data_IF_176793517164
#
_entry.id   IF_176793517164
#
_cell.length_a   1.000
_cell.length_b   1.000
_cell.length_c   1.000
_cell.angle_alpha   90.00
_cell.angle_beta   90.00
_cell.angle_gamma   90.00
#
_symmetry.space_group_name_H-M   'P 1'
#
loop_
_entity.id
_entity.type
_entity.pdbx_description
1 polymer ?
#
# COMPACT_ATOMS: atom_id res chain seq x y z
N UNK A 1 -22.24 -19.36 -13.09
CA UNK A 1 -21.38 -18.67 -12.51
C UNK A 1 -20.30 -19.22 -12.54
N UNK A 2 -19.02 -18.54 -13.12
CA UNK A 2 -17.94 -19.52 -12.92
C UNK A 2 -17.21 -19.17 -11.67
N UNK A 3 -17.29 -19.98 -10.74
CA UNK A 3 -17.05 -20.09 -9.57
C UNK A 3 -15.20 -20.45 -9.35
N UNK A 4 -14.80 -20.18 -9.94
CA UNK A 4 -13.31 -19.85 -10.05
C UNK A 4 -12.59 -19.74 -9.02
N UNK A 5 -11.92 -20.39 -7.79
CA UNK A 5 -11.14 -19.93 -6.74
C UNK A 5 -9.67 -18.57 -7.74
N UNK A 6 -9.90 -17.60 -6.93
CA UNK A 6 -9.22 -16.49 -7.55
C UNK A 6 -7.90 -16.33 -6.53
N UNK A 7 -7.26 -16.15 -7.03
CA UNK A 7 -5.65 -15.76 -6.95
C UNK A 7 -6.00 -13.31 -6.34
N UNK A 8 -5.83 -13.00 -5.52
CA UNK A 8 -6.89 -11.92 -4.83
C UNK A 8 -4.90 -10.69 -4.22
N UNK A 9 -4.55 -10.16 -4.38
CA UNK A 9 -3.57 -8.95 -3.65
C UNK A 9 -4.60 -8.13 -3.75
N UNK A 10 -4.55 -7.56 -2.43
CA UNK A 10 -5.70 -6.38 -1.84
C UNK A 10 -4.18 -5.58 -1.13
N UNK A 11 -4.06 -4.45 -1.50
CA UNK A 11 -4.17 -2.90 -1.46
C UNK A 11 -4.95 -2.13 -0.67
N UNK A 12 -4.40 -2.17 0.46
CA UNK A 12 -4.97 -1.28 1.75
C UNK A 12 -4.52 0.00 1.91
N UNK A 13 -5.75 0.63 1.86
CA UNK A 13 -5.43 2.38 2.17
C UNK A 13 -4.65 2.94 3.32
N UNK A 14 -4.44 4.34 3.31
CA UNK A 14 -4.53 4.32 4.73
C UNK A 14 -5.82 4.57 5.54
N UNK A 15 -7.08 4.99 5.22
CA UNK A 15 -8.43 4.61 6.41
C UNK A 15 -8.96 3.43 6.57
N UNK A 16 -7.73 2.53 6.12
CA UNK A 16 -8.15 0.84 6.24
C UNK A 16 -7.27 0.75 7.51
N UNK A 17 -6.10 1.29 7.95
CA UNK A 17 -6.00 1.30 9.10
C UNK A 17 -5.57 2.49 10.02
N UNK A 18 -6.02 3.33 10.05
CA UNK A 18 -6.07 4.46 10.75
C UNK A 18 -7.49 5.62 10.06
N UNK A 19 -8.52 6.26 11.04
CA UNK A 19 -9.77 7.21 11.08
C UNK A 19 -9.16 8.43 11.58
N UNK A 20 -9.19 9.60 10.80
CA UNK A 20 -8.67 10.82 11.02
C UNK A 20 -8.82 11.21 12.51
N UNK A 21 -7.93 11.60 13.12
CA UNK A 21 -8.20 12.02 14.63
C UNK A 21 -7.63 10.56 14.99
N UNK A 22 -7.74 9.72 15.19
CA UNK A 22 -7.47 8.56 16.07
C UNK A 22 -6.41 8.07 15.82
N UNK A 23 -4.89 8.30 16.26
CA UNK A 23 -3.85 7.80 16.07
C UNK A 23 -3.63 6.80 17.64
N UNK A 24 -4.39 6.48 18.51
CA UNK A 24 -3.89 5.77 19.49
C UNK A 24 -3.82 3.89 19.02
N UNK A 25 -2.91 3.16 19.45
CA UNK A 25 -2.77 1.93 19.10
C UNK A 25 -4.43 1.53 19.15
N UNK A 26 -5.26 1.64 20.05
CA UNK A 26 -6.29 0.80 20.44
C UNK A 26 -7.33 1.19 19.37
N UNK A 27 -7.53 2.95 18.85
CA UNK A 27 -8.05 2.57 17.85
C UNK A 27 -7.56 2.14 16.46
N UNK A 28 -6.55 2.26 16.37
CA UNK A 28 -5.77 1.40 15.01
C UNK A 28 -6.07 0.06 14.87
N UNK A 29 -6.40 -0.83 15.99
CA UNK A 29 -6.36 -2.48 16.01
C UNK A 29 -7.83 -2.21 15.84
N UNK A 30 -8.73 -1.42 16.16
CA UNK A 30 -10.16 -1.39 16.07
C UNK A 30 -10.73 -1.47 14.36
N UNK A 31 -9.79 -0.27 13.95
CA UNK A 31 -9.68 0.15 12.71
C UNK A 31 -9.16 -1.54 11.64
N UNK A 32 -8.22 -1.63 11.84
CA UNK A 32 -8.20 -3.32 11.56
C UNK A 32 -9.00 -4.58 11.56
N UNK A 33 -9.72 -4.67 12.90
CA UNK A 33 -10.83 -5.45 13.29
C UNK A 33 -11.72 -5.22 12.11
N UNK A 34 -12.53 -4.16 11.90
CA UNK A 34 -13.07 -3.70 10.97
C UNK A 34 -12.69 -4.05 9.80
N UNK A 35 -11.78 -3.88 9.12
CA UNK A 35 -11.38 -4.07 7.89
C UNK A 35 -11.28 -5.58 7.41
N UNK A 36 -10.52 -6.16 8.53
CA UNK A 36 -10.57 -7.62 8.15
C UNK A 36 -11.84 -8.32 8.18
N UNK A 37 -13.15 -7.63 8.66
CA UNK A 37 -14.55 -8.21 8.78
C UNK A 37 -14.84 -7.97 7.16
N UNK A 38 -14.10 -6.72 6.42
CA UNK A 38 -14.66 -6.39 5.31
C UNK A 38 -14.36 -7.72 4.29
N UNK A 39 -12.97 -8.13 4.59
CA UNK A 39 -12.28 -9.17 3.66
C UNK A 39 -12.34 -10.50 3.97
N UNK A 40 -13.56 -10.68 5.25
CA UNK A 40 -14.18 -12.25 5.56
C UNK A 40 -14.04 -12.98 4.15
N UNK A 41 -14.87 -11.74 3.39
CA UNK A 41 -16.18 -12.48 2.43
C UNK A 41 -15.25 -13.12 1.30
N UNK A 42 -13.99 -12.74 0.94
CA UNK A 42 -13.03 -13.35 -0.28
C UNK A 42 -12.53 -14.46 0.62
N UNK A 43 -12.55 -14.69 1.65
CA UNK A 43 -11.33 -15.62 2.21
C UNK A 43 -13.17 -16.92 1.89
N UNK A 44 -13.72 -16.83 2.88
CA UNK A 44 -14.84 -17.47 3.06
C UNK A 44 -15.61 -18.00 1.63
N UNK A 45 -15.56 -17.28 0.78
CA UNK A 45 -15.83 -17.34 -0.87
C UNK A 45 -14.42 -18.20 -1.10
N UNK A 46 -13.78 -18.73 -0.79
CA UNK A 46 -12.83 -19.62 -0.81
C UNK A 46 -11.09 -19.08 -1.95
N UNK A 47 -11.48 -17.58 -2.27
CA UNK A 47 -10.41 -16.97 -2.67
C UNK A 47 -9.08 -17.23 -1.83
N UNK A 48 -7.73 -17.19 -2.81
CA UNK A 48 -6.25 -17.13 -1.99
C UNK A 48 -5.95 -15.45 -2.21
N UNK A 49 -5.86 -14.66 -0.65
CA UNK A 49 -5.15 -13.94 -0.38
C UNK A 49 -3.90 -13.05 0.41
N UNK A 50 -3.50 -12.04 -0.42
CA UNK A 50 -1.99 -11.45 -0.36
C UNK A 50 -2.59 -9.85 0.36
N UNK A 51 -1.76 -9.50 1.22
CA UNK A 51 -2.47 -7.96 1.86
C UNK A 51 -1.03 -7.15 1.54
N UNK A 52 -1.35 -5.91 1.12
CA UNK A 52 -0.19 -5.31 1.28
C UNK A 52 -1.35 -4.10 1.81
N UNK A 53 -0.25 -3.52 2.83
CA UNK A 53 -1.06 -2.09 3.73
C UNK A 53 -0.07 -1.00 3.32
N UNK A 54 -0.97 0.03 3.56
CA UNK A 54 0.03 1.58 3.71
C UNK A 54 0.48 1.68 4.92
N UNK A 55 1.26 2.68 5.61
CA UNK A 55 2.10 2.67 6.82
C UNK A 55 2.31 3.84 6.90
N UNK A 56 2.02 5.01 6.25
CA UNK A 56 2.10 6.43 6.46
C UNK A 56 2.65 6.90 7.63
N UNK A 57 0.87 7.24 8.43
CA UNK A 57 0.96 7.64 9.88
C UNK A 57 1.72 6.77 10.68
N UNK A 58 1.71 5.61 10.58
CA UNK A 58 2.44 4.83 11.63
C UNK A 58 3.98 4.90 11.50
N UNK A 59 4.58 4.88 9.99
CA UNK A 59 6.24 4.92 9.94
C UNK A 59 6.13 6.90 10.52
N UNK A 60 5.79 7.67 10.59
CA UNK A 60 5.83 8.62 10.96
C UNK A 60 6.01 8.69 11.74
N UNK A 61 4.98 8.18 12.54
CA UNK A 61 5.15 8.44 14.36
C UNK A 61 6.35 7.62 15.11
N UNK A 62 6.69 6.37 14.57
CA UNK A 62 8.01 5.93 14.35
C UNK A 62 9.20 6.64 14.18
N UNK A 63 9.59 7.15 13.05
CA UNK A 63 10.06 8.27 13.04
C UNK A 63 10.51 9.02 13.82
N UNK A 64 9.50 9.79 13.90
CA UNK A 64 9.75 10.60 15.45
C UNK A 64 10.05 10.39 16.86
N UNK A 65 9.46 9.38 17.04
CA UNK A 65 10.23 8.68 18.27
C UNK A 65 11.36 8.19 18.44
N UNK A 66 12.43 7.81 17.44
CA UNK A 66 13.52 7.46 17.19
C UNK A 66 14.15 9.03 16.68
N UNK A 67 13.91 9.81 16.68
CA UNK A 67 14.27 11.12 16.62
C UNK A 67 14.34 11.84 17.82
N UNK A 68 13.45 11.64 18.68
CA UNK A 68 13.07 12.23 20.01
C UNK A 68 14.24 12.12 21.07
N UNK A 69 14.92 11.03 20.95
CA UNK A 69 15.86 10.23 21.81
C UNK A 69 16.99 9.96 20.99
N UNK A 70 17.34 10.47 19.98
CA UNK A 70 18.51 10.35 19.27
C UNK A 70 19.82 11.33 20.17
N UNK A 71 20.61 10.05 21.00
CA UNK A 71 21.71 10.30 21.76
C UNK A 71 23.01 9.49 20.57
N UNK A 72 24.39 9.60 21.19
CA UNK A 72 25.07 8.76 20.95
C UNK A 72 25.02 7.38 21.58
N UNK A 73 24.48 6.92 22.79
CA UNK A 73 24.24 5.76 23.49
C UNK A 73 22.70 5.16 22.82
N UNK A 74 21.91 5.82 22.31
CA UNK A 74 20.85 5.33 22.00
C UNK A 74 20.28 6.20 20.37
N UNK A 75 21.59 5.97 19.06
CA UNK A 75 21.39 6.52 18.15
C UNK A 75 20.00 6.27 17.54
N UNK A 76 19.56 7.21 16.83
CA UNK A 76 18.01 6.93 15.81
C UNK A 76 18.16 5.75 14.69
N UNK A 77 17.01 5.02 14.67
CA UNK A 77 17.18 4.15 13.64
C UNK A 77 17.05 4.68 12.41
N UNK A 78 17.77 4.45 10.95
CA UNK A 78 16.98 4.60 9.74
C UNK A 78 16.08 4.73 8.69
N UNK A 79 15.37 4.61 7.99
CA UNK A 79 13.72 5.18 7.74
C UNK A 79 13.86 3.93 7.13
N UNK A 80 14.71 2.80 6.49
CA UNK A 80 14.04 1.37 6.06
C UNK A 80 13.94 0.62 7.46
N UNK A 81 14.24 1.08 8.64
CA UNK A 81 14.06 0.38 10.09
C UNK A 81 12.88 0.50 10.69
N UNK A 82 12.60 1.78 10.56
CA UNK A 82 11.31 2.39 11.17
C UNK A 82 10.10 2.10 10.15
N UNK A 83 10.68 1.30 8.91
CA UNK A 83 9.79 0.62 7.77
C UNK A 83 9.55 -0.67 7.89
N UNK A 84 10.36 -1.13 8.47
CA UNK A 84 10.67 -2.94 9.14
C UNK A 84 9.37 -2.75 10.07
N UNK A 85 9.60 -1.63 11.51
CA UNK A 85 9.17 -1.52 12.74
C UNK A 85 7.40 -1.33 12.49
N UNK A 86 7.40 -0.56 11.21
CA UNK A 86 5.98 -0.61 10.81
C UNK A 86 5.26 -1.16 9.87
N UNK A 87 5.96 -2.50 8.97
CA UNK A 87 5.18 -3.67 9.03
C UNK A 87 5.30 -5.13 10.32
N UNK A 88 5.90 -4.84 11.13
CA UNK A 88 6.10 -5.67 12.37
C UNK A 88 4.36 -5.38 13.11
N UNK A 89 4.21 -3.82 13.44
CA UNK A 89 3.44 -3.61 13.95
C UNK A 89 2.24 -3.93 13.33
N UNK A 90 1.97 -3.02 12.18
CA UNK A 90 0.32 -2.98 11.27
C UNK A 90 0.37 -4.80 11.21
N UNK A 91 1.15 -5.67 10.73
CA UNK A 91 1.27 -6.96 10.24
C UNK A 91 0.58 -7.81 11.70
N UNK A 92 1.16 -7.92 12.88
CA UNK A 92 0.67 -7.83 14.26
C UNK A 92 -0.82 -7.36 14.50
N UNK A 93 -1.26 -6.33 14.40
CA UNK A 93 -2.80 -6.31 14.16
C UNK A 93 -3.66 -6.83 13.70
N UNK A 94 -3.04 -6.83 11.81
CA UNK A 94 -4.25 -7.25 11.20
C UNK A 94 -4.15 -9.13 11.48
N UNK A 95 -2.88 -10.21 11.83
CA UNK A 95 -2.84 -11.19 12.21
C UNK A 95 -3.92 -11.68 13.30
N UNK A 96 -3.62 -10.59 14.38
CA UNK A 96 -4.84 -10.24 15.70
C UNK A 96 -6.47 -10.78 15.17
N UNK A 97 -6.86 -9.39 14.32
CA UNK A 97 -8.17 -9.47 14.00
C UNK A 97 -8.55 -10.49 12.81
N UNK A 98 -7.55 -11.01 12.03
CA UNK A 98 -7.87 -12.26 11.29
C UNK A 98 -8.01 -13.96 12.08
N UNK A 99 -7.19 -13.83 13.32
CA UNK A 99 -7.35 -15.24 13.87
C UNK A 99 -8.82 -14.92 14.95
N UNK A 100 -9.07 -13.55 15.54
CA UNK A 100 -10.18 -13.53 16.25
C UNK A 100 -11.39 -13.74 15.27
N UNK A 101 -11.25 -13.20 13.82
CA UNK A 101 -12.59 -13.05 12.62
C UNK A 101 -12.86 -14.58 12.56
N UNK A 102 -11.82 -15.51 12.77
CA UNK A 102 -11.86 -16.79 12.13
C UNK A 102 -12.46 -17.66 13.21
N UNK A 103 -12.19 -17.42 14.45
CA UNK A 103 -12.64 -17.95 15.68
C UNK A 103 -14.05 -17.51 15.22
N UNK A 104 -14.21 -16.40 15.50
CA UNK A 104 -15.73 -16.10 15.99
C UNK A 104 -16.38 -16.38 14.70
N UNK A 105 -16.23 -17.05 13.62
CA UNK A 105 -17.10 -17.94 12.26
C UNK A 105 -16.93 -19.07 12.20
N UNK A 106 -16.04 -19.87 13.56
CA UNK A 106 -15.77 -21.10 13.46
C UNK A 106 -15.37 -21.68 12.23
N UNK A 107 -14.18 -20.91 11.79
CA UNK A 107 -12.74 -21.47 10.99
C UNK A 107 -12.08 -21.51 11.53
N UNK A 108 -11.59 -22.89 11.81
CA UNK A 108 -10.50 -22.96 12.18
C UNK A 108 -9.26 -23.82 11.49
N UNK A 109 -9.29 -23.82 10.22
CA UNK A 109 -8.20 -24.37 9.19
C UNK A 109 -7.70 -23.21 7.87
N UNK A 110 -8.03 -21.81 8.34
CA UNK A 110 -7.75 -20.57 8.22
C UNK A 110 -6.36 -20.27 8.80
N UNK A 111 -5.56 -19.37 8.69
CA UNK A 111 -4.30 -18.73 9.33
C UNK A 111 -3.83 -18.02 8.21
N UNK A 112 -3.54 -16.54 9.28
CA UNK A 112 -3.06 -15.39 8.89
C UNK A 112 -1.68 -15.26 9.20
N UNK A 113 -0.73 -14.69 8.42
CA UNK A 113 0.64 -14.58 9.13
C UNK A 113 1.15 -12.85 8.15
N UNK A 114 2.13 -12.69 8.78
CA UNK A 114 3.01 -11.74 8.70
C UNK A 114 3.98 -11.99 7.98
N UNK A 115 5.05 -11.42 6.55
CA UNK A 115 6.35 -11.50 6.42
C UNK A 115 6.71 -10.29 6.45
N UNK A 116 7.75 -9.57 7.07
CA UNK A 116 8.80 -8.75 6.85
C UNK A 116 9.22 -9.12 5.51
N UNK A 117 8.61 -8.01 4.95
CA UNK A 117 9.19 -7.79 2.89
C UNK A 117 10.24 -6.89 2.78
N UNK A 118 11.09 -6.91 1.93
CA UNK A 118 11.95 -6.08 1.07
C UNK A 118 12.04 -6.39 -0.22
N UNK A 119 12.62 -4.74 -0.39
CA UNK A 119 11.73 -4.49 -2.02
C UNK A 119 13.02 -3.79 -2.61
N UNK A 120 13.53 -4.62 -3.70
CA UNK A 120 14.59 -4.10 -4.24
C UNK A 120 14.30 -3.11 -5.71
N UNK A 121 15.27 -2.11 -5.35
CA UNK A 121 15.19 -0.77 -6.11
C UNK A 121 15.86 -0.10 -7.07
N UNK A 122 15.47 0.36 -7.86
CA UNK A 122 17.48 0.89 -9.14
C UNK A 122 17.73 1.63 -8.08
N UNK A 123 19.04 1.79 -8.10
CA UNK A 123 19.77 2.90 -7.55
C UNK A 123 19.40 4.11 -8.68
N UNK A 124 19.73 3.91 -9.80
CA UNK A 124 19.81 5.23 -10.96
C UNK A 124 18.18 5.51 -10.87
N UNK A 125 17.08 5.27 -10.36
CA UNK A 125 15.70 5.74 -10.76
C UNK A 125 15.70 6.73 -10.30
N UNK A 126 15.00 7.98 -11.28
CA UNK A 126 15.09 9.32 -11.29
C UNK A 126 14.15 9.89 -9.80
N UNK A 127 13.40 8.99 -8.98
CA UNK A 127 13.13 9.68 -7.76
C UNK A 127 13.92 10.26 -6.36
N UNK A 128 15.28 8.99 -6.94
CA UNK A 128 16.80 9.80 -5.55
C UNK A 128 16.93 10.92 -5.94
N UNK A 129 16.82 11.70 -7.42
CA UNK A 129 17.18 12.92 -7.58
C UNK A 129 16.06 13.72 -7.15
N UNK A 130 14.55 13.47 -7.29
CA UNK A 130 13.53 14.52 -7.16
C UNK A 130 12.47 13.15 -6.01
N UNK A 131 12.97 13.69 -4.57
CA UNK A 131 12.21 13.05 -3.35
C UNK A 131 10.86 13.64 -3.81
N UNK A 132 9.99 13.07 -3.75
CA UNK A 132 8.51 13.37 -3.71
C UNK A 132 7.49 12.99 -2.97
N UNK A 133 7.78 12.00 -2.16
CA UNK A 133 6.71 10.76 -1.28
C UNK A 133 7.08 11.94 0.57
N UNK A 134 5.90 12.26 0.54
CA UNK A 134 5.49 13.04 2.01
C UNK A 134 5.56 12.02 3.16
N UNK A 135 6.43 12.04 4.19
CA UNK A 135 6.42 11.50 5.32
C UNK A 135 6.30 11.96 6.55
N UNK A 136 6.22 11.67 8.00
CA UNK A 136 6.46 12.49 8.77
C UNK A 136 5.15 13.31 8.61
N UNK A 137 5.01 14.64 10.53
CA UNK A 137 4.42 15.11 10.65
C UNK A 137 4.25 16.28 9.83
N UNK A 138 3.25 17.03 9.94
CA UNK A 138 3.37 18.95 9.00
C UNK A 138 3.77 19.48 9.62
N UNK A 139 4.52 20.37 9.40
CA UNK A 139 5.29 21.82 9.99
C UNK A 139 5.05 22.71 9.47
N UNK A 140 4.81 24.00 10.26
CA UNK A 140 4.93 24.90 9.46
C UNK A 140 6.15 25.29 8.96
N UNK A 141 6.16 26.87 7.57
CA UNK A 141 7.41 26.82 6.78
C UNK A 141 8.83 27.03 7.86
N UNK A 142 8.52 27.67 8.80
CA UNK A 142 9.22 28.41 10.20
C UNK A 142 9.98 26.91 10.50
N UNK A 143 9.50 26.02 11.17
CA UNK A 143 10.24 25.13 11.09
C UNK A 143 10.32 23.71 10.35
N UNK A 144 9.67 23.90 9.20
CA UNK A 144 10.65 23.17 7.58
C UNK A 144 11.91 23.73 7.91
N UNK A 145 11.95 24.82 7.49
CA UNK A 145 13.78 25.81 7.29
C UNK A 145 14.68 25.04 8.00
N UNK A 146 13.89 25.22 9.70
CA UNK A 146 14.86 24.35 10.36
C UNK A 146 15.45 23.13 10.29
N UNK A 147 13.82 22.05 10.77
CA UNK A 147 14.64 20.83 9.78
C UNK A 147 14.89 20.84 9.19
N UNK A 148 15.29 21.21 7.88
CA UNK A 148 15.90 21.19 6.41
C UNK A 148 17.16 21.70 6.81
N UNK A 149 18.02 22.97 7.68
CA UNK A 149 19.00 23.15 8.14
C UNK A 149 19.72 22.09 9.02
N UNK A 150 18.79 21.89 10.12
CA UNK A 150 19.49 21.04 11.21
C UNK A 150 19.33 19.47 10.52
N UNK A 151 18.83 18.97 9.69
CA UNK A 151 18.84 17.36 9.64
C UNK A 151 19.21 17.05 7.71
N UNK A 152 19.46 18.03 7.22
CA UNK A 152 19.30 18.02 5.81
C UNK A 152 18.48 17.19 5.38
N UNK A 153 17.30 17.53 5.69
CA UNK A 153 16.09 16.68 4.94
C UNK A 153 15.58 17.81 3.75
N UNK A 154 14.85 17.20 2.68
CA UNK A 154 14.08 17.53 1.44
C UNK A 154 12.39 18.26 2.33
N UNK A 155 12.58 19.00 2.53
CA UNK A 155 10.55 19.62 3.11
C UNK A 155 10.32 20.02 1.32
N UNK A 156 9.29 19.87 1.63
CA UNK A 156 7.93 20.44 0.30
C UNK A 156 6.65 20.94 1.16
N UNK A 157 6.16 21.70 0.01
CA UNK A 157 4.68 21.83 0.67
C UNK A 157 3.97 21.07 -0.15
N UNK A 158 2.43 20.78 0.98
CA UNK A 158 1.66 19.63 0.78
C UNK A 158 0.16 20.27 0.88
N UNK A 159 0.10 20.24 -0.48
CA UNK A 159 -0.88 20.67 -0.77
C UNK A 159 -2.14 22.04 0.01
N UNK A 160 -1.83 22.99 0.47
CA UNK A 160 -2.25 23.57 1.39
C UNK A 160 -2.27 23.29 2.92
N UNK A 161 -2.00 22.52 3.16
CA UNK A 161 -1.97 21.68 4.70
C UNK A 161 -0.59 21.88 5.21
N UNK A 162 0.69 22.50 4.80
CA UNK A 162 1.88 22.92 5.59
C UNK A 162 3.13 22.46 4.86
N UNK A 163 4.10 21.57 5.47
CA UNK A 163 5.07 21.51 4.58
C UNK A 163 5.36 19.84 5.40
N UNK A 164 6.02 19.39 4.57
CA UNK A 164 6.67 18.17 4.70
C UNK A 164 7.87 17.33 4.43
N UNK A 165 8.66 16.48 5.23
CA UNK A 165 9.55 15.85 5.09
C UNK A 165 9.00 15.15 3.82
N UNK A 166 10.19 15.02 2.69
CA UNK A 166 9.84 14.22 1.53
C UNK A 166 10.78 13.33 1.08
N UNK A 167 10.68 11.90 0.59
CA UNK A 167 11.58 11.86 0.73
C UNK A 167 11.60 10.34 -0.73
N UNK A 168 12.51 10.04 -1.38
CA UNK A 168 12.49 9.24 -2.99
C UNK A 168 11.41 8.13 -2.85
N UNK A 169 10.67 7.84 -3.95
CA UNK A 169 9.81 6.69 -4.06
C UNK A 169 9.85 5.90 -5.27
N UNK A 170 11.01 5.01 -5.27
CA UNK A 170 11.43 4.53 -6.61
C UNK A 170 10.56 3.73 -6.50
N UNK A 171 10.36 3.05 -7.94
CA UNK A 171 9.61 1.72 -8.34
C UNK A 171 10.06 0.63 -7.84
N UNK A 172 9.10 -0.25 -7.26
CA UNK A 172 9.92 -2.04 -7.38
C UNK A 172 10.45 -2.66 -8.13
N UNK A 173 11.26 -3.09 -8.17
CA UNK A 173 11.80 -4.45 -9.07
C UNK A 173 11.60 -5.71 -8.71
N UNK A 174 11.73 -6.25 -7.69
CA UNK A 174 11.34 -7.38 -6.97
C UNK A 174 11.00 -7.36 -6.06
N UNK A 175 10.80 -8.07 -5.27
CA UNK A 175 10.11 -8.45 -4.04
C UNK A 175 10.88 -9.83 -3.63
N UNK A 176 11.63 -9.86 -2.46
CA UNK A 176 12.90 -10.50 -2.45
C UNK A 176 11.83 -11.83 -1.78
N UNK A 177 11.06 -11.71 -0.66
CA UNK A 177 10.28 -13.21 -0.09
C UNK A 177 9.51 -13.72 -1.33
N UNK A 178 9.29 -12.99 -1.98
CA UNK A 178 7.84 -13.31 -3.34
C UNK A 178 7.92 -15.00 -3.57
N UNK A 179 8.77 -15.70 -3.54
CA UNK A 179 8.92 -17.17 -3.36
C UNK A 179 7.88 -17.70 -2.35
N UNK A 180 8.48 -17.66 -1.25
CA UNK A 180 7.63 -18.20 0.25
C UNK A 180 6.17 -17.41 0.24
N UNK A 181 5.72 -15.96 -0.30
CA UNK A 181 4.92 -15.50 -0.28
C UNK A 181 3.96 -16.34 -0.77
N UNK A 182 4.34 -16.33 -2.11
CA UNK A 182 3.94 -17.40 -3.09
C UNK A 182 3.08 -18.65 -2.94
N UNK A 183 4.16 -19.41 -1.83
CA UNK A 183 4.27 -20.69 -1.35
C UNK A 183 2.64 -20.63 -0.22
N UNK A 184 3.15 -19.70 0.41
CA UNK A 184 1.98 -19.99 1.39
C UNK A 184 0.62 -19.12 1.00
N UNK A 185 0.45 -18.27 0.26
CA UNK A 185 -0.90 -17.73 -0.34
C UNK A 185 -1.29 -19.12 -1.19
N UNK A 186 -0.60 -19.90 -1.94
CA UNK A 186 -0.97 -21.21 -2.74
C UNK A 186 -1.37 -22.29 -1.47
N UNK A 187 -0.94 -22.14 -0.25
CA UNK A 187 -1.18 -23.33 0.78
C UNK A 187 -2.61 -22.84 1.64
N UNK A 188 -3.20 -21.42 0.89
CA UNK A 188 -4.60 -20.89 1.47
C UNK A 188 -4.28 -20.43 2.64
N UNK A 189 -3.08 -20.05 2.84
CA UNK A 189 -2.67 -18.82 4.51
C UNK A 189 -2.50 -17.69 3.55
N UNK A 190 -3.63 -16.36 4.68
CA UNK A 190 -3.90 -15.02 4.22
C UNK A 190 -2.19 -14.28 4.35
N UNK A 191 -1.71 -14.17 3.75
CA UNK A 191 -0.58 -13.67 4.08
C UNK A 191 -0.50 -11.70 3.84
N UNK A 192 -0.07 -11.24 4.89
CA UNK A 192 0.09 -9.53 4.87
C UNK A 192 1.82 -9.44 4.70
N UNK A 193 1.98 -8.46 3.41
CA UNK A 193 3.41 -8.16 3.17
C UNK A 193 3.68 -7.07 2.22
N UNK A 194 4.99 -6.99 1.95
CA UNK A 194 5.01 -5.70 1.33
C UNK A 194 4.68 -4.74 1.59
N UNK A 195 4.60 -4.63 3.26
CA UNK A 195 3.68 -3.53 3.97
C UNK A 195 4.67 -1.94 3.74
N UNK A 196 3.74 -1.15 3.34
CA UNK A 196 4.24 0.80 2.76
C UNK A 196 5.20 -0.06 1.39
N UNK A 197 4.88 -0.49 0.81
CA UNK A 197 5.62 -1.41 -0.21
C UNK A 197 6.58 -1.67 -0.52
N UNK A 198 6.72 -2.33 1.10
CA UNK A 198 8.19 -2.65 1.12
C UNK A 198 8.70 -2.42 1.66
N UNK A 199 10.29 -2.77 2.39
CA UNK A 199 11.48 -2.10 3.11
C UNK A 199 12.51 -2.04 1.73
N UNK A 200 12.82 -0.79 1.28
CA UNK A 200 13.69 -0.61 -0.18
C UNK A 200 14.72 -0.95 0.11
N UNK A 201 15.23 -1.76 -0.66
CA UNK A 201 16.75 -2.18 -0.47
C UNK A 201 17.28 -2.09 -1.85
N UNK A 202 18.64 -1.85 -2.25
CA UNK A 202 19.39 -1.91 -3.12
C UNK A 202 20.03 -3.43 -3.01
N UNK A 203 20.53 -3.78 -4.34
CA UNK A 203 21.06 -5.24 -4.95
C UNK A 203 22.69 -4.73 -4.84
N UNK A 204 23.64 -5.04 -4.82
CA UNK A 204 24.88 -4.84 -4.86
C UNK A 204 25.73 -5.93 -6.13
N UNK A 205 26.62 -5.63 -6.84
CA UNK A 205 27.15 -6.55 -7.65
C UNK A 205 27.43 -8.05 -7.35
N UNK A 206 27.56 -8.04 -6.17
CA UNK A 206 27.88 -9.41 -5.19
C UNK A 206 27.09 -10.11 -4.56
N UNK A 207 25.71 -9.50 -4.86
CA UNK A 207 24.43 -9.98 -4.92
C UNK A 207 23.62 -9.68 -3.43
N UNK A 208 24.53 -8.79 -2.61
CA UNK A 208 24.04 -8.67 -1.64
C UNK A 208 22.49 -7.31 -1.09
N UNK A 209 22.28 -6.80 -0.15
CA UNK A 209 21.38 -6.62 0.25
C UNK A 209 21.64 -5.23 1.18
N UNK A 210 21.32 -3.88 0.66
CA UNK A 210 21.61 -2.84 1.34
C UNK A 210 20.38 -1.85 1.23
N UNK A 211 20.25 -1.39 2.81
CA UNK A 211 18.83 -0.28 3.07
C UNK A 211 18.90 0.40 2.61
N UNK A 212 18.28 1.27 2.33
CA UNK A 212 18.15 2.46 1.23
C UNK A 212 17.35 3.83 1.78
N UNK A 213 17.21 5.12 2.37
CA UNK A 213 16.50 6.06 2.47
C UNK A 213 15.20 6.18 1.64
N UNK A 214 14.25 5.77 1.35
CA UNK A 214 13.47 5.80 0.39
C UNK A 214 12.03 5.24 1.02
N UNK A 215 10.43 5.36 0.54
CA UNK A 215 9.26 5.35 0.49
C UNK A 215 8.89 4.48 -0.64
N UNK A 216 8.74 3.38 -1.22
CA UNK A 216 7.89 2.71 -2.39
C UNK A 216 6.37 2.98 -2.04
N UNK A 217 5.70 3.30 -2.88
CA UNK A 217 4.42 3.40 -3.24
C UNK A 217 3.39 2.15 -3.28
N UNK A 218 2.98 1.68 -2.11
CA UNK A 218 2.34 0.64 -1.59
C UNK A 218 1.67 0.41 -3.01
N UNK A 219 1.10 1.07 -3.79
CA UNK A 219 -0.16 0.55 -4.50
C UNK A 219 0.68 -0.01 -5.78
N UNK A 220 2.22 0.60 -6.19
CA UNK A 220 3.05 -0.41 -6.97
C UNK A 220 3.29 -1.26 -6.38
N UNK A 221 3.95 -1.28 -5.07
CA UNK A 221 4.22 -2.45 -4.14
C UNK A 221 3.36 -3.99 -4.59
N UNK A 222 2.24 -3.29 -4.20
CA UNK A 222 1.41 -4.29 -4.48
C UNK A 222 0.65 -5.03 -5.84
N UNK A 223 0.93 -4.25 -6.83
CA UNK A 223 0.61 -4.11 -8.02
C UNK A 223 2.27 -5.53 -8.48
N UNK A 224 3.51 -4.91 -8.42
CA UNK A 224 4.52 -5.83 -8.28
C UNK A 224 4.53 -7.22 -7.57
N UNK A 225 3.93 -7.13 -6.06
CA UNK A 225 3.86 -8.50 -5.65
C UNK A 225 2.11 -9.73 -6.55
N UNK A 226 1.73 -9.15 -6.51
CA UNK A 226 0.42 -9.20 -7.65
C UNK A 226 1.02 -10.16 -9.45
N UNK A 227 1.70 -9.58 -9.63
CA UNK A 227 2.40 -9.41 -10.87
C UNK A 227 3.28 -11.36 -10.39
N UNK A 228 4.27 -10.99 -9.36
CA UNK A 228 4.91 -12.16 -8.81
C UNK A 228 4.31 -13.07 -8.33
N UNK A 229 3.16 -12.80 -8.03
CA UNK A 229 2.19 -14.10 -7.36
C UNK A 229 1.35 -14.52 -8.45
N UNK A 230 1.50 -14.02 -9.59
CA UNK A 230 -0.07 -14.63 -11.09
C UNK A 230 -1.00 -14.29 -10.33
N UNK A 231 -1.20 -13.13 -9.26
CA UNK A 231 -2.53 -12.82 -8.99
C UNK A 231 -3.90 -12.62 -10.54
N UNK A 232 -4.89 -13.12 -10.03
CA UNK A 232 -5.75 -12.86 -11.13
C UNK A 232 -6.80 -11.60 -10.70
N UNK A 233 -6.57 -10.81 -9.98
CA UNK A 233 -7.09 -9.68 -9.28
C UNK A 233 -5.81 -8.89 -8.45
N UNK A 234 -6.21 -8.02 -9.07
CA UNK A 234 -5.17 -6.35 -7.90
C UNK A 234 -6.67 -5.73 -7.67
N UNK A 235 -6.74 -5.36 -6.43
CA UNK A 235 -8.06 -4.99 -5.80
C UNK A 235 -7.31 -3.66 -4.90
N UNK A 236 -7.62 -2.64 -5.30
CA UNK A 236 -6.98 -1.28 -4.64
C UNK A 236 -7.99 -0.78 -3.44
N UNK A 237 -8.36 -0.50 -2.61
CA UNK A 237 -9.05 -0.67 -1.49
C UNK A 237 -8.66 1.68 -1.29
N UNK A 238 -9.40 1.84 -1.12
CA UNK A 238 -9.44 3.63 -0.78
C UNK A 238 -10.52 4.24 -0.35
N UNK A 239 -10.42 5.57 -0.22
CA UNK A 239 -11.65 6.06 0.25
C UNK A 239 -12.88 6.51 -0.42
N UNK A 240 -12.65 6.06 -1.52
CA UNK A 240 -13.93 6.56 -2.44
C UNK A 240 -14.52 5.20 -3.52
N UNK A 241 -15.96 5.26 -3.96
CA UNK A 241 -16.55 3.60 -4.15
C UNK A 241 -15.93 3.42 -5.79
N UNK A 242 -15.60 4.93 -6.84
CA UNK A 242 -14.74 4.20 -7.75
C UNK A 242 -13.67 5.34 -8.24
N UNK A 243 -12.67 5.39 -9.00
CA UNK A 243 -12.60 6.46 -9.74
C UNK A 243 -13.68 6.90 -10.87
N UNK A 244 -12.80 8.65 -10.91
CA UNK A 244 -13.98 9.32 -11.05
C UNK A 244 -13.18 10.59 -12.05
N UNK A 245 -13.58 10.59 -13.68
CA UNK A 245 -12.96 12.07 -14.20
C UNK A 245 -14.33 13.11 -13.82
N UNK A 246 -13.12 14.70 -14.82
CA UNK A 246 -14.12 15.67 -14.13
C UNK A 246 -14.51 15.79 -12.38
N UNK A 247 -13.57 15.54 -11.93
CA UNK A 247 -13.47 15.73 -10.15
C UNK A 247 -13.91 17.14 -9.50
N UNK A 248 -14.90 16.84 -9.02
CA UNK A 248 -15.40 18.53 -8.23
C UNK A 248 -16.06 19.17 -9.24
N UNK A 249 -16.58 18.46 -10.66
CA UNK A 249 -17.10 19.53 -11.90
C UNK A 249 -18.49 19.28 -11.63
N UNK A 250 -19.32 19.74 -12.43
CA UNK A 250 -20.97 19.49 -12.71
C UNK A 250 -21.16 18.20 -13.24
N UNK A 251 -19.85 18.12 -14.29
CA UNK A 251 -19.96 17.14 -15.35
C UNK A 251 -19.16 15.39 -14.49
N UNK A 252 -18.88 15.77 -13.26
CA UNK A 252 -18.40 14.41 -12.52
C UNK A 252 -19.06 13.09 -13.10
N UNK A 253 -18.25 12.60 -13.24
CA UNK A 253 -18.51 10.61 -13.34
C UNK A 253 -18.13 9.79 -13.12
N UNK A 254 -18.37 8.53 -12.01
CA UNK A 254 -17.87 7.61 -11.84
C UNK A 254 -17.49 6.44 -12.82
N UNK A 255 -16.15 6.03 -12.67
CA UNK A 255 -16.04 5.05 -14.22
C UNK A 255 -16.09 3.54 -13.40
N UNK A 256 -17.34 3.06 -13.97
CA UNK A 256 -17.62 1.58 -13.94
C UNK A 256 -16.36 0.44 -14.80
N UNK A 257 -16.49 0.40 -15.70
CA UNK A 257 -15.99 -0.81 -16.52
C UNK A 257 -15.26 -0.30 -17.78
N UNK A 258 -13.21 -0.39 -17.52
CA UNK A 258 -13.10 0.78 -18.59
C UNK A 258 -11.93 -0.19 -18.90
N UNK A 259 -11.82 -0.04 -20.30
CA UNK A 259 -10.79 -0.74 -21.27
C UNK A 259 -9.26 0.11 -20.28
N UNK A 260 -8.08 -0.88 -20.47
CA UNK A 260 -6.49 -0.20 -20.60
C UNK A 260 -6.59 1.56 -21.01
N UNK A 261 -6.78 1.02 -22.41
CA UNK A 261 -6.66 2.26 -23.67
C UNK A 261 -7.46 3.88 -23.25
N UNK A 262 -8.46 3.12 -22.72
CA UNK A 262 -9.51 4.50 -22.42
C UNK A 262 -8.97 5.18 -20.93
N UNK A 263 -8.28 4.11 -20.14
CA UNK A 263 -8.03 4.65 -18.47
C UNK A 263 -6.58 5.40 -19.19
N UNK A 264 -5.77 5.24 -19.90
CA UNK A 264 -4.34 6.18 -20.74
C UNK A 264 -4.91 6.84 -20.98
N UNK A 265 -6.18 6.98 -21.92
CA UNK A 265 -6.71 8.46 -22.33
C UNK A 265 -7.21 9.36 -21.14
N UNK A 266 -7.93 9.37 -20.08
CA UNK A 266 -7.75 9.93 -19.27
C UNK A 266 -6.64 10.43 -18.37
N UNK A 267 -5.87 9.66 -18.24
CA UNK A 267 -4.33 9.63 -17.64
C UNK A 267 -4.21 10.82 -18.70
N UNK A 268 -3.78 10.82 -19.93
CA UNK A 268 -3.33 11.95 -20.55
C UNK A 268 -4.11 13.49 -21.11
N UNK A 269 -4.93 13.12 -20.42
CA UNK A 269 -6.23 14.34 -20.32
C UNK A 269 -6.37 15.09 -18.99
N UNK A 270 -5.22 14.77 -18.07
CA UNK A 270 -5.12 15.01 -16.43
C UNK A 270 -6.26 14.92 -15.60
N UNK A 271 -7.05 13.82 -15.76
CA UNK A 271 -8.66 13.59 -15.29
C UNK A 271 -7.66 13.27 -13.42
N UNK A 272 -6.78 12.70 -13.17
CA UNK A 272 -6.45 12.56 -11.68
C UNK A 272 -5.38 12.40 -11.24
N UNK A 273 -5.98 12.73 -10.12
CA UNK A 273 -4.83 13.75 -8.37
C UNK A 273 -3.51 13.12 -8.56
N UNK A 274 -2.51 13.77 -9.07
CA UNK A 274 -0.87 13.35 -8.69
C UNK A 274 -0.88 12.40 -7.82
N UNK A 275 -1.13 13.16 -6.47
CA UNK A 275 -0.92 12.23 -5.39
C UNK A 275 -1.82 11.42 -4.97
N UNK A 276 -2.69 11.06 -5.39
CA UNK A 276 -4.10 10.35 -4.37
C UNK A 276 -4.04 9.31 -5.80
N UNK A 277 -5.19 9.89 -6.99
CA UNK A 277 -5.70 8.39 -7.61
C UNK A 277 -4.87 8.30 -8.95
N UNK A 278 -3.92 8.88 -9.25
CA UNK A 278 -3.17 8.61 -10.55
C UNK A 278 -2.01 7.15 -9.87
N UNK A 279 -1.63 7.52 -9.17
CA UNK A 279 -0.97 6.44 -8.84
C UNK A 279 -1.46 5.03 -8.67
N UNK A 280 -2.67 4.97 -8.11
CA UNK A 280 -3.70 3.79 -8.27
C UNK A 280 -3.62 3.30 -9.40
N UNK A 281 -4.42 4.22 -10.45
CA UNK A 281 -4.55 3.74 -11.76
C UNK A 281 -3.08 3.19 -12.68
N UNK A 282 -2.17 3.98 -12.12
CA UNK A 282 -0.69 3.71 -12.90
C UNK A 282 -0.58 2.36 -12.36
N UNK A 283 -0.44 1.77 -10.95
CA UNK A 283 -0.46 0.67 -10.76
C UNK A 283 -1.08 -0.35 -11.19
N UNK A 284 -2.52 0.10 -11.29
CA UNK A 284 -3.28 -0.85 -11.58
C UNK A 284 -3.03 -1.27 -13.38
N UNK A 285 -2.86 -0.46 -13.63
CA UNK A 285 -2.15 -0.71 -15.64
C UNK A 285 -0.97 -1.13 -15.50
N UNK A 286 0.09 -0.76 -14.67
CA UNK A 286 1.62 -1.73 -14.66
C UNK A 286 1.33 -3.75 -14.77
N UNK A 287 0.25 -3.76 -13.51
CA UNK A 287 -0.42 -5.19 -13.38
C UNK A 287 -0.59 -5.87 -14.49
N UNK A 288 -1.85 -4.48 -14.93
CA UNK A 288 -2.78 -5.37 -16.43
C UNK A 288 -1.37 -5.87 -17.36
N UNK A 289 -1.10 -4.60 -17.44
CA UNK A 289 0.16 -4.79 -18.44
C UNK A 289 1.21 -5.96 -18.39
N UNK A 290 1.66 -6.59 -17.43
CA UNK A 290 2.62 -7.19 -17.35
C UNK A 290 1.94 -8.87 -17.35
N UNK A 291 0.77 -8.99 -17.48
CA UNK A 291 -0.10 -10.47 -17.53
C UNK A 291 -1.17 -10.30 -18.61
N UNK A 292 -1.69 -11.24 -19.14
CA UNK A 292 -3.00 -11.51 -19.70
C UNK A 292 -4.22 -12.35 -18.70
N UNK A 293 -5.48 -11.90 -18.87
CA UNK A 293 -6.64 -12.41 -18.36
C UNK A 293 -6.69 -11.81 -16.47
N UNK A 294 -6.23 -11.06 -16.63
CA UNK A 294 -6.00 -9.91 -15.36
C UNK A 294 -7.22 -8.73 -15.30
N UNK A 295 -7.51 -8.38 -13.64
CA UNK A 295 -8.30 -7.46 -13.66
C UNK A 295 -8.14 -6.67 -12.45
N UNK A 296 -8.06 -5.35 -12.64
CA UNK A 296 -7.67 -4.35 -11.59
C UNK A 296 -9.15 -3.97 -10.77
N UNK A 297 -9.28 -3.68 -9.58
CA UNK A 297 -10.23 -3.49 -8.97
C UNK A 297 -10.03 -1.82 -8.31
N UNK A 298 -10.25 -0.70 -8.00
CA UNK A 298 -10.10 0.36 -7.66
C UNK A 298 -11.66 0.18 -6.84
N UNK A 299 -12.00 0.65 -5.61
CA UNK A 299 -13.12 0.90 -4.95
C UNK A 299 -13.12 0.93 -3.04
N UNK A 300 -13.62 1.56 -2.61
CA UNK A 300 -14.05 1.54 -1.02
C UNK A 300 -13.96 0.18 -0.31
N UNK A 301 -13.44 0.15 0.54
CA UNK A 301 -13.39 -1.00 1.58
C UNK A 301 -15.07 -1.82 1.77
N UNK A 302 -15.87 -1.01 1.94
CA UNK A 302 -17.09 -1.63 1.92
C UNK A 302 -17.62 -2.17 1.05
N UNK A 303 -17.08 -1.95 0.14
CA UNK A 303 -17.57 -2.40 -1.56
C UNK A 303 -17.18 -3.46 -1.78
N UNK A 304 -16.00 -4.16 -0.79
CA UNK A 304 -15.08 -5.08 -1.40
C UNK A 304 -15.86 -6.79 -2.34
N UNK A 305 -16.75 -6.69 -1.58
CA UNK A 305 -17.74 -7.76 -2.17
C UNK A 305 -18.28 -7.78 -3.28
N UNK A 306 -19.10 -6.88 -3.23
CA UNK A 306 -19.87 -6.23 -4.52
C UNK A 306 -18.65 -5.94 -5.51
N UNK A 307 -17.37 -5.46 -5.06
CA UNK A 307 -16.54 -5.43 -6.41
C UNK A 307 -15.74 -6.52 -7.15
N UNK A 308 -15.65 -7.49 -6.36
CA UNK A 308 -15.25 -8.77 -6.81
C UNK A 308 -16.37 -9.38 -7.96
N UNK A 309 -17.70 -9.45 -7.39
CA UNK A 309 -18.56 -9.72 -8.11
C UNK A 309 -19.12 -8.84 -9.20
N UNK A 310 -18.21 -7.83 -9.58
CA UNK A 310 -18.29 -7.03 -10.94
C UNK A 310 -19.70 -5.77 -10.86
N UNK A 311 -20.11 -5.98 -9.00
CA UNK A 311 -21.43 -4.98 -9.04
C UNK A 311 -20.86 -3.44 -8.68
N UNK A 312 -19.41 -3.71 -7.82
CA UNK A 312 -19.29 -2.23 -7.71
C UNK A 312 -17.59 -1.79 -8.11
N UNK A 313 -17.47 -0.50 -7.52
CA UNK A 313 -15.89 -0.13 -7.88
C UNK A 313 -15.52 0.50 -9.57
N UNK A 314 -14.28 0.44 -9.60
CA UNK A 314 -14.00 0.85 -11.39
C UNK A 314 -13.18 -0.33 -11.69
N UNK A 315 -13.50 -0.85 -12.47
CA UNK A 315 -13.03 -2.54 -12.74
C UNK A 315 -12.45 -2.03 -14.38
N UNK A 316 -11.13 -2.36 -13.88
CA UNK A 316 -10.45 -1.89 -15.63
C UNK A 316 -9.72 -3.61 -15.71
N UNK A 317 -9.80 -4.11 -17.06
CA UNK A 317 -9.50 -4.90 -17.92
C UNK A 317 -8.43 -4.79 -18.80
N UNK A 318 -7.91 -5.71 -19.23
CA UNK A 318 -7.52 -6.13 -20.60
C UNK A 318 -7.47 -6.53 -21.96
#
# INVERSE_FOLDING_TARGET
MNDSKKTIVVALGGNALQKQGEASSVAQQRVADETVRQLLSLITAGHRVAIVHGNGPQVGNIVLHEEAINTTETPSLPLEDSGAMSQGLIGFWLQQAFHDAFKSKGINDKYAVSVVTQTVVDSSDPAFLNPTKPIGPFYTEEEARKVEAERNYVVKEDAGRGWRRVVPSPKPQEIVESSVIRAMVSAGIVVVSTGGGGIPVLRAQDGTLHGVEAVIDKDFGAAKLADLLKADTLLILTAVDAAKINFNQPNEQSLREVSIEEMKKHIADNQFAAGSMLPKIQASLDFLESGKDRTAIITSLEKTSEAIDGQAGTIIKS
#
